data_IF_055506769421
#
_entry.id   IF_055506769421
#
_cell.length_a   1.000
_cell.length_b   1.000
_cell.length_c   1.000
_cell.angle_alpha   90.00
_cell.angle_beta   90.00
_cell.angle_gamma   90.00
#
_symmetry.space_group_name_H-M   'P 1'
#
loop_
_entity.id
_entity.type
_entity.pdbx_description
1 polymer ?
#
# COMPACT_ATOMS: atom_id res chain seq x y z
N UNK A 1 15.44 23.58 -2.81
CA UNK A 1 14.71 24.87 -2.42
C UNK A 1 15.98 25.74 -2.59
N UNK A 2 17.56 25.90 -1.69
CA UNK A 2 18.11 26.73 -1.90
C UNK A 2 18.47 27.33 -3.44
N UNK A 3 18.78 25.85 -4.65
CA UNK A 3 19.33 26.32 -5.72
C UNK A 3 18.16 27.22 -6.68
N UNK A 4 16.68 27.14 -6.08
CA UNK A 4 15.59 27.65 -6.55
C UNK A 4 15.01 28.93 -5.97
N UNK A 5 15.95 29.53 -4.75
CA UNK A 5 15.38 30.97 -4.14
C UNK A 5 13.95 30.29 -3.41
N UNK A 6 13.85 29.28 -2.63
CA UNK A 6 12.59 29.02 -2.06
C UNK A 6 12.62 28.54 -0.87
N UNK A 7 11.33 29.45 0.00
CA UNK A 7 11.52 29.40 1.19
C UNK A 7 11.60 27.86 1.63
N UNK A 8 11.96 27.21 2.41
CA UNK A 8 12.58 26.20 3.30
C UNK A 8 11.75 25.50 4.81
N UNK A 9 11.17 24.75 4.99
CA UNK A 9 10.55 24.75 6.35
C UNK A 9 10.78 23.06 6.23
N UNK A 10 11.21 23.14 8.22
CA UNK A 10 11.23 21.85 8.30
C UNK A 10 10.20 21.09 9.27
N UNK A 11 9.38 20.29 9.00
CA UNK A 11 8.04 19.82 9.59
C UNK A 11 8.85 18.69 10.69
N UNK A 12 8.32 18.68 11.86
CA UNK A 12 8.91 17.54 13.23
C UNK A 12 7.78 16.72 13.39
N UNK A 13 7.42 15.81 12.65
CA UNK A 13 6.11 14.42 12.29
C UNK A 13 7.17 13.31 13.04
N UNK A 14 8.08 13.16 13.56
CA UNK A 14 9.15 11.86 13.75
C UNK A 14 7.97 10.94 14.95
N UNK A 15 7.47 11.77 15.86
CA UNK A 15 6.14 11.07 16.75
C UNK A 15 5.01 10.41 16.11
N UNK A 16 4.72 11.02 15.68
CA UNK A 16 3.14 10.54 14.60
C UNK A 16 3.95 9.45 13.55
N UNK A 17 4.81 9.78 13.27
CA UNK A 17 5.09 8.87 12.15
C UNK A 17 5.86 7.42 12.68
N UNK A 18 6.26 7.57 14.04
CA UNK A 18 6.51 6.36 14.85
C UNK A 18 5.03 5.51 15.09
N UNK A 19 4.14 6.52 15.78
CA UNK A 19 3.05 6.03 16.15
C UNK A 19 2.20 5.16 15.13
N UNK A 20 1.96 6.12 13.96
CA UNK A 20 0.66 5.75 13.41
C UNK A 20 0.96 4.68 11.57
N UNK A 21 2.71 4.62 11.51
CA UNK A 21 3.25 3.69 10.46
C UNK A 21 3.94 2.60 11.16
N UNK A 22 5.21 3.12 12.29
CA UNK A 22 6.10 2.23 12.52
C UNK A 22 5.34 1.11 13.60
N UNK A 23 4.51 1.68 14.45
CA UNK A 23 3.82 0.68 15.13
C UNK A 23 3.22 -0.20 14.57
N UNK A 24 1.92 0.99 13.92
CA UNK A 24 1.09 -0.30 12.77
C UNK A 24 1.44 -0.98 12.36
N UNK A 25 2.40 -0.82 11.38
CA UNK A 25 3.60 -1.94 10.96
C UNK A 25 3.80 -2.79 11.42
N UNK A 26 4.35 -2.69 12.57
CA UNK A 26 4.23 -4.02 13.46
C UNK A 26 3.35 -4.91 13.95
N UNK A 27 2.44 -4.22 14.67
CA UNK A 27 0.70 -4.79 15.03
C UNK A 27 0.20 -5.23 13.65
N UNK A 28 0.45 -5.18 12.50
CA UNK A 28 -0.55 -5.62 11.54
C UNK A 28 0.75 -7.43 10.59
N UNK A 29 2.03 -7.18 10.87
CA UNK A 29 2.54 -8.03 11.10
C UNK A 29 2.75 -8.84 11.71
N UNK A 30 2.74 -8.70 13.42
CA UNK A 30 2.49 -9.63 14.12
C UNK A 30 1.05 -10.39 14.16
N UNK A 31 -0.07 -9.79 13.68
CA UNK A 31 -1.11 -10.04 13.39
C UNK A 31 -1.03 -11.06 12.47
N UNK A 32 -0.39 -11.20 11.72
CA UNK A 32 -0.08 -12.43 10.21
C UNK A 32 -0.50 -11.59 8.97
N UNK A 33 -0.81 -10.19 9.31
CA UNK A 33 -1.01 -9.74 8.01
C UNK A 33 0.08 -9.27 6.77
N UNK A 34 -0.04 -8.34 6.46
CA UNK A 34 1.15 -7.87 5.25
C UNK A 34 0.60 -6.18 5.07
N UNK A 35 1.25 -5.43 6.00
CA UNK A 35 1.27 -3.92 5.96
C UNK A 35 1.74 -3.19 4.51
N UNK A 36 1.24 -2.24 3.81
CA UNK A 36 1.84 -1.30 3.01
C UNK A 36 2.03 0.13 3.71
N UNK A 37 2.85 0.27 4.49
CA UNK A 37 3.42 1.53 5.36
C UNK A 37 3.30 2.88 4.41
N UNK A 38 3.38 2.68 2.86
CA UNK A 38 3.26 4.04 2.18
C UNK A 38 1.72 4.62 1.56
N UNK A 39 0.80 3.59 1.97
CA UNK A 39 -0.48 3.85 2.30
C UNK A 39 -0.62 4.52 3.18
N UNK A 40 -0.66 4.34 4.78
CA UNK A 40 -0.72 4.93 5.51
C UNK A 40 0.43 6.51 6.10
N UNK A 41 1.36 6.50 5.37
CA UNK A 41 2.07 7.53 5.22
C UNK A 41 1.44 8.71 4.16
N UNK A 42 1.48 8.07 3.13
CA UNK A 42 0.15 9.47 2.43
C UNK A 42 -0.86 9.64 2.84
N UNK A 43 -1.79 8.81 3.91
CA UNK A 43 -2.84 9.40 4.60
C UNK A 43 -2.71 10.12 5.39
N UNK A 44 -1.46 10.09 6.49
CA UNK A 44 -1.38 10.79 7.68
C UNK A 44 -0.24 11.47 7.45
N UNK A 45 0.70 11.25 7.22
CA UNK A 45 1.88 11.79 7.11
C UNK A 45 1.58 12.87 6.12
N UNK A 46 1.74 13.01 4.55
CA UNK A 46 1.76 13.56 3.76
C UNK A 46 0.06 14.52 3.37
N UNK A 47 -0.56 13.92 3.15
CA UNK A 47 -1.75 14.42 2.86
C UNK A 47 -2.47 15.21 3.87
N UNK A 48 -2.69 14.15 5.10
CA UNK A 48 -3.63 14.62 6.48
C UNK A 48 -2.30 16.01 7.01
N UNK A 49 -1.19 15.77 7.41
CA UNK A 49 -0.26 16.84 8.32
C UNK A 49 -0.04 17.95 7.78
N UNK A 50 -0.06 17.64 6.27
CA UNK A 50 0.59 19.22 5.75
C UNK A 50 -0.28 19.68 4.88
N UNK A 51 -1.74 19.05 4.56
CA UNK A 51 -3.04 20.24 4.49
C UNK A 51 -3.25 20.39 5.57
N UNK A 52 -3.18 20.22 6.92
CA UNK A 52 -3.70 21.11 8.06
C UNK A 52 -2.37 22.45 8.42
N UNK A 53 -0.71 22.03 8.09
CA UNK A 53 -0.20 23.04 8.16
C UNK A 53 -0.26 24.14 6.82
N UNK A 54 -0.50 23.40 6.04
CA UNK A 54 -0.99 24.38 4.91
C UNK A 54 -2.06 25.50 4.68
N UNK A 55 -3.58 25.28 5.01
CA UNK A 55 -4.40 25.61 5.67
C UNK A 55 -4.00 26.70 6.81
N UNK A 56 -3.26 25.90 7.74
CA UNK A 56 -2.86 27.07 8.95
C UNK A 56 -1.87 28.09 8.47
N UNK A 57 -1.22 27.75 7.10
CA UNK A 57 -0.50 28.75 6.63
C UNK A 57 -0.79 29.94 5.41
N UNK A 58 -2.06 29.54 5.10
CA UNK A 58 -2.99 30.46 4.00
C UNK A 58 -2.52 29.87 2.70
N UNK A 59 -2.11 28.58 2.62
CA UNK A 59 -1.55 27.68 1.36
C UNK A 59 -2.72 27.26 0.76
N UNK A 60 -3.39 26.96 -0.33
CA UNK A 60 -4.65 26.68 -1.04
C UNK A 60 -4.22 25.25 -1.64
N UNK A 61 -2.53 24.58 -1.80
CA UNK A 61 -2.44 23.32 -2.22
C UNK A 61 -1.27 22.69 -1.77
N UNK A 62 -1.57 21.08 -1.73
CA UNK A 62 -0.26 20.55 -1.41
C UNK A 62 -0.36 20.04 -3.05
N UNK A 63 1.55 20.19 -3.04
CA UNK A 63 1.90 20.19 -4.35
C UNK A 63 3.20 18.47 -4.52
N UNK A 64 2.89 17.33 -4.63
CA UNK A 64 3.96 16.49 -4.32
C UNK A 64 4.47 15.51 -5.85
N UNK A 65 5.25 15.10 -6.01
CA UNK A 65 5.91 13.97 -7.23
C UNK A 65 5.34 12.87 -7.74
N UNK A 66 4.24 12.53 -7.19
CA UNK A 66 3.55 11.27 -7.14
C UNK A 66 2.77 11.14 -8.58
N UNK A 67 2.87 9.76 -8.69
CA UNK A 67 2.73 9.77 -10.40
C UNK A 67 1.10 8.97 -10.65
N UNK A 68 0.20 10.01 -10.14
CA UNK A 68 -1.13 9.59 -10.55
C UNK A 68 -1.72 10.99 -10.72
N UNK A 69 -3.19 11.26 -11.04
CA UNK A 69 -3.79 12.44 -11.99
C UNK A 69 -4.75 12.34 -10.82
N UNK A 70 -5.23 14.22 -10.48
CA UNK A 70 -6.58 14.72 -9.91
C UNK A 70 -7.37 15.33 -10.63
N UNK A 71 -8.63 14.95 -10.85
CA UNK A 71 -9.14 15.91 -12.03
C UNK A 71 -10.68 16.18 -11.65
N UNK A 72 -11.41 16.76 -11.72
CA UNK A 72 -12.86 17.39 -11.07
C UNK A 72 -13.83 16.74 -12.19
N UNK A 73 -14.61 16.05 -11.89
CA UNK A 73 -15.49 15.38 -12.88
C UNK A 73 -16.77 16.70 -13.06
N UNK A 74 -16.93 16.80 -14.26
CA UNK A 74 -17.71 18.09 -14.76
C UNK A 74 -19.10 17.73 -14.54
N UNK A 75 -19.76 16.65 -14.52
CA UNK A 75 -20.89 16.04 -14.05
C UNK A 75 -21.40 16.05 -13.01
N UNK A 76 -20.53 15.59 -12.24
CA UNK A 76 -20.88 14.81 -10.82
C UNK A 76 -20.27 16.34 -9.51
N UNK A 77 -19.37 16.76 -10.49
CA UNK A 77 -18.28 17.78 -8.98
C UNK A 77 -17.32 16.80 -8.35
N UNK A 78 -17.93 15.93 -8.55
CA UNK A 78 -16.67 15.23 -8.20
C UNK A 78 -15.03 14.99 -8.19
N UNK A 79 -14.02 14.84 -6.93
CA UNK A 79 -12.99 14.67 -7.45
C UNK A 79 -12.22 13.67 -7.64
N UNK A 80 -11.66 12.99 -8.77
CA UNK A 80 -11.40 11.56 -9.63
C UNK A 80 -10.00 11.20 -9.13
N UNK A 81 -9.39 10.63 -8.41
CA UNK A 81 -8.27 9.83 -8.59
C UNK A 81 -8.07 8.97 -9.61
N UNK A 82 -7.04 9.38 -10.41
CA UNK A 82 -6.79 8.59 -11.89
C UNK A 82 -5.18 7.83 -11.74
N UNK A 83 -4.93 6.84 -12.48
CA UNK A 83 -3.70 6.34 -12.64
C UNK A 83 -2.72 7.19 -13.13
N UNK A 84 -1.70 7.85 -13.44
CA UNK A 84 -0.72 8.03 -13.97
C UNK A 84 -0.45 7.83 -15.34
N UNK A 85 -0.11 8.73 -16.16
CA UNK A 85 0.35 8.34 -17.69
C UNK A 85 1.04 7.50 -17.72
N UNK A 86 2.25 7.52 -16.97
CA UNK A 86 3.26 6.07 -16.87
C UNK A 86 2.66 4.88 -15.98
N UNK A 87 2.02 4.06 -16.88
CA UNK A 87 1.63 2.75 -15.87
C UNK A 87 2.81 2.32 -15.10
N UNK A 88 4.10 2.32 -15.66
CA UNK A 88 5.07 1.30 -14.80
C UNK A 88 5.56 2.32 -13.87
N UNK A 89 4.82 3.37 -13.47
CA UNK A 89 5.07 4.11 -12.31
C UNK A 89 4.03 4.78 -11.65
N UNK A 90 2.71 4.17 -11.91
CA UNK A 90 1.79 4.62 -11.56
C UNK A 90 1.59 4.26 -9.83
N UNK A 91 0.91 5.01 -9.12
CA UNK A 91 0.90 5.28 -7.45
C UNK A 91 -0.42 5.91 -7.11
N UNK A 92 -1.14 5.54 -8.05
CA UNK A 92 -2.99 5.60 -7.58
C UNK A 92 -3.31 4.81 -6.63
N UNK A 93 -2.59 3.60 -6.43
CA UNK A 93 -2.65 2.48 -5.22
C UNK A 93 -2.47 3.03 -3.99
N UNK A 94 -1.74 3.68 -3.78
CA UNK A 94 -1.38 4.08 -2.62
C UNK A 94 -1.87 5.16 -1.61
N UNK A 95 -2.64 5.92 -2.62
CA UNK A 95 -3.02 7.21 -2.69
C UNK A 95 -5.11 6.97 -2.49
N UNK A 96 -5.17 5.96 -2.71
CA UNK A 96 -6.80 5.19 -2.44
C UNK A 96 -7.70 5.72 -1.46
N UNK A 97 -6.80 6.04 -0.20
CA UNK A 97 -7.64 6.69 0.66
C UNK A 97 -7.30 7.97 1.10
N UNK A 98 -7.72 8.74 -0.05
CA UNK A 98 -7.36 10.12 -0.04
C UNK A 98 -8.95 10.79 -0.35
N UNK A 99 -9.35 11.51 0.68
CA UNK A 99 -10.85 12.21 1.04
C UNK A 99 -11.03 12.89 -0.31
N UNK A 100 -12.49 13.33 -0.45
CA UNK A 100 -13.05 14.16 -1.46
C UNK A 100 -12.58 15.92 -1.24
N UNK A 101 -12.41 16.16 -0.14
CA UNK A 101 -11.78 17.42 0.36
C UNK A 101 -10.35 17.66 -0.05
N UNK A 102 -9.66 16.38 0.86
CA UNK A 102 -8.46 16.09 0.41
C UNK A 102 -7.81 16.19 -1.25
N UNK A 103 -8.57 15.57 -1.81
CA UNK A 103 -8.07 15.43 -3.30
C UNK A 103 -8.40 16.78 -4.00
N UNK A 104 -9.70 18.01 -3.24
CA UNK A 104 -9.39 19.37 -3.70
C UNK A 104 -8.28 20.28 -3.90
N UNK A 105 -7.50 19.82 -2.79
CA UNK A 105 -6.53 20.56 -2.08
C UNK A 105 -5.04 20.27 -2.87
N UNK A 106 -4.48 18.95 -3.63
CA UNK A 106 -3.85 18.34 -4.35
C UNK A 106 -3.27 18.39 -5.83
N UNK A 107 -2.44 18.72 -5.88
CA UNK A 107 -2.05 18.62 -7.45
C UNK A 107 -0.39 17.65 -7.13
N UNK A 108 -0.74 17.19 -8.45
CA UNK A 108 0.40 15.49 -8.86
C UNK A 108 0.87 15.97 -10.04
N UNK A 109 1.73 17.23 -10.33
CA UNK A 109 2.25 17.51 -12.20
C UNK A 109 2.51 16.69 -12.28
N UNK A 110 3.11 15.47 -12.04
CA UNK A 110 4.51 14.29 -12.71
C UNK A 110 3.35 13.46 -13.05
N UNK A 111 1.75 13.57 -12.46
CA UNK A 111 0.97 12.37 -13.69
C UNK A 111 0.63 12.44 -14.69
N UNK A 112 0.77 13.62 -15.55
CA UNK A 112 0.60 13.59 -17.18
C UNK A 112 2.32 13.77 -17.96
N UNK A 113 3.03 12.83 -17.06
CA UNK A 113 4.13 12.68 -17.43
C UNK A 113 4.76 11.64 -17.43
N UNK A 114 5.26 11.27 -18.63
CA UNK A 114 6.20 9.55 -18.30
C UNK A 114 7.66 10.06 -17.65
N UNK A 115 8.60 9.46 -16.73
CA UNK A 115 9.34 9.39 -16.25
C UNK A 115 10.56 9.70 -16.68
N UNK A 116 10.72 9.35 -18.13
CA UNK A 116 11.85 9.59 -18.73
C UNK A 116 11.84 11.69 -19.30
N UNK A 117 10.67 11.69 -19.16
CA UNK A 117 10.55 13.23 -19.48
C UNK A 117 10.61 14.02 -18.59
N UNK A 118 10.28 13.32 -16.91
CA UNK A 118 10.74 14.17 -15.68
C UNK A 118 12.28 14.33 -15.75
N UNK A 119 12.97 13.23 -16.00
CA UNK A 119 14.61 13.19 -16.02
C UNK A 119 15.20 14.10 -17.02
N UNK A 120 14.68 14.49 -17.77
CA UNK A 120 14.75 14.78 -19.23
C UNK A 120 15.01 16.78 -18.53
N UNK A 121 13.34 16.85 -18.32
CA UNK A 121 13.91 18.28 -17.12
C UNK A 121 14.03 18.33 -16.22
N UNK A 122 14.54 17.34 -15.43
CA UNK A 122 15.47 17.34 -14.22
C UNK A 122 16.90 17.31 -14.76
N UNK A 123 17.15 17.16 -15.98
CA UNK A 123 18.88 17.10 -16.60
C UNK A 123 18.93 18.71 -17.19
N UNK A 124 17.86 19.27 -18.01
CA UNK A 124 17.76 20.35 -18.62
C UNK A 124 18.20 21.67 -17.68
N UNK A 125 17.35 21.16 -15.95
CA UNK A 125 17.44 22.08 -15.19
C UNK A 125 18.70 21.73 -13.75
N UNK A 126 19.57 21.17 -14.71
CA UNK A 126 20.81 20.58 -13.76
C UNK A 126 20.76 20.33 -12.38
N UNK A 127 19.39 19.30 -11.85
CA UNK A 127 18.93 18.76 -10.56
C UNK A 127 19.81 17.91 -10.12
N UNK A 128 20.60 18.03 -9.17
CA UNK A 128 21.49 16.51 -8.69
C UNK A 128 21.01 15.40 -8.44
N UNK A 129 19.73 14.97 -8.44
CA UNK A 129 18.68 13.75 -8.35
C UNK A 129 18.42 13.67 -9.73
N UNK A 130 18.59 14.01 -10.84
CA UNK A 130 17.77 13.67 -12.43
C UNK A 130 18.25 12.60 -12.56
N UNK A 131 19.71 11.75 -12.39
CA UNK A 131 19.82 10.25 -12.53
C UNK A 131 19.52 9.02 -11.30
N UNK A 132 18.24 9.95 -10.16
CA UNK A 132 19.05 9.34 -8.77
C UNK A 132 17.76 7.57 -9.37
N UNK A 133 18.54 6.72 -8.86
CA UNK A 133 17.43 5.55 -8.76
C UNK A 133 16.32 5.53 -7.74
N UNK A 134 15.19 5.16 -8.33
CA UNK A 134 13.57 5.49 -7.24
C UNK A 134 14.29 4.02 -6.53
N UNK A 135 13.49 4.49 -5.37
CA UNK A 135 13.17 4.00 -3.90
C UNK A 135 12.36 2.94 -4.18
N UNK A 136 12.93 1.65 -4.11
CA UNK A 136 11.49 0.51 -4.12
C UNK A 136 11.22 -0.13 -3.05
N UNK A 137 12.42 0.18 -1.92
CA UNK A 137 12.19 -0.23 -0.47
C UNK A 137 11.29 0.43 0.46
N UNK A 138 10.35 0.06 1.41
CA UNK A 138 10.18 0.81 2.69
C UNK A 138 11.22 1.60 3.16
N UNK A 139 10.97 3.47 3.17
CA UNK A 139 12.14 3.98 3.69
C UNK A 139 12.88 3.76 4.81
N UNK A 140 11.58 3.15 6.02
CA UNK A 140 12.34 3.03 6.94
C UNK A 140 13.04 1.70 7.91
N UNK A 141 13.18 0.86 6.43
CA UNK A 141 13.89 -0.51 6.44
C UNK A 141 14.37 -0.38 5.24
N UNK A 142 15.82 0.10 5.31
CA UNK A 142 16.41 0.01 3.87
C UNK A 142 17.05 -1.06 3.77
N UNK A 143 17.53 -2.27 4.36
CA UNK A 143 18.10 -3.09 3.64
C UNK A 143 17.31 -4.31 3.62
N UNK A 144 15.55 -3.92 3.36
CA UNK A 144 14.60 -4.78 3.28
C UNK A 144 14.57 -5.91 4.79
N UNK A 145 15.55 -6.22 5.20
CA UNK A 145 15.34 -6.86 6.38
C UNK A 145 14.13 -6.74 7.63
N UNK A 146 12.73 -6.42 7.25
CA UNK A 146 11.57 -6.21 7.92
C UNK A 146 11.85 -6.45 9.31
N UNK A 147 11.69 -7.72 9.45
CA UNK A 147 11.92 -9.05 10.60
C UNK A 147 12.69 -8.56 11.41
N UNK A 148 14.03 -8.20 10.73
CA UNK A 148 15.08 -7.48 12.14
C UNK A 148 14.97 -6.58 12.49
N UNK A 149 14.49 -5.26 11.50
CA UNK A 149 13.75 -3.87 12.18
C UNK A 149 13.08 -4.23 13.28
N UNK A 150 11.97 -5.07 13.36
CA UNK A 150 10.88 -5.24 14.00
C UNK A 150 11.61 -5.75 15.44
N UNK A 151 12.50 -7.05 15.41
CA UNK A 151 13.04 -7.12 16.58
C UNK A 151 13.94 -5.89 17.69
N UNK A 152 14.58 -5.07 16.18
CA UNK A 152 15.68 -3.92 16.85
C UNK A 152 14.51 -2.98 17.96
N UNK A 153 13.56 -2.70 16.67
CA UNK A 153 12.52 -1.68 17.22
C UNK A 153 12.05 -2.15 18.52
N UNK A 154 11.15 -3.53 18.66
CA UNK A 154 10.54 -3.46 20.12
C UNK A 154 11.34 -4.71 20.99
N UNK A 155 12.79 -5.07 20.56
CA UNK A 155 13.24 -5.59 21.87
C UNK A 155 12.62 -6.89 21.71
N UNK A 156 11.28 -7.50 20.90
CA UNK A 156 10.90 -8.91 21.05
C UNK A 156 11.87 -9.85 19.98
N UNK A 157 12.03 -11.13 19.60
CA UNK A 157 12.22 -12.24 19.24
C UNK A 157 11.35 -12.75 18.86
N UNK A 158 11.60 -13.12 17.08
CA UNK A 158 10.60 -13.90 16.43
C UNK A 158 11.31 -15.34 16.67
N UNK A 159 10.93 -16.47 17.37
CA UNK A 159 11.72 -17.61 17.56
C UNK A 159 11.53 -18.47 15.52
N UNK A 160 12.24 -19.41 15.57
CA UNK A 160 12.17 -20.44 14.85
C UNK A 160 10.86 -21.07 14.68
N UNK A 161 9.93 -22.00 13.68
CA UNK A 161 8.57 -22.33 14.18
C UNK A 161 8.59 -23.63 12.76
N UNK A 162 7.26 -24.14 12.48
CA UNK A 162 7.33 -24.99 11.80
C UNK A 162 6.51 -24.71 10.33
N UNK A 163 7.09 -25.55 9.00
CA UNK A 163 6.20 -25.17 8.02
C UNK A 163 5.35 -26.54 8.26
N UNK A 164 3.75 -26.39 7.63
CA UNK A 164 3.05 -27.34 8.21
C UNK A 164 2.79 -27.63 5.88
N UNK A 165 2.77 -28.54 5.34
CA UNK A 165 1.68 -29.32 4.20
C UNK A 165 0.41 -28.65 4.77
N UNK A 166 -0.43 -29.10 3.87
CA UNK A 166 -2.09 -28.50 3.41
C UNK A 166 -2.85 -29.81 4.93
N UNK A 167 -1.88 -30.91 4.99
CA UNK A 167 -2.58 -31.88 6.15
C UNK A 167 -2.15 -31.62 7.40
N UNK A 168 -1.10 -30.15 7.60
CA UNK A 168 -0.64 -30.31 8.71
C UNK A 168 0.64 -31.13 9.47
N UNK A 169 0.56 -31.77 8.44
CA UNK A 169 2.72 -32.40 8.58
C UNK A 169 3.51 -31.68 8.63
N UNK A 170 4.59 -31.51 9.33
CA UNK A 170 5.38 -31.02 9.42
C UNK A 170 6.51 -30.87 8.16
N UNK A 171 6.87 -30.29 7.50
CA UNK A 171 7.73 -30.56 5.84
C UNK A 171 8.66 -29.79 6.24
N UNK A 172 9.09 -28.83 7.38
CA UNK A 172 10.69 -27.95 7.38
C UNK A 172 10.62 -27.14 8.30
N UNK A 173 11.29 -26.01 9.05
CA UNK A 173 11.55 -25.22 9.82
C UNK A 173 11.46 -24.15 9.53
N UNK A 174 10.96 -22.80 9.95
CA UNK A 174 11.27 -21.34 9.20
C UNK A 174 11.80 -20.79 10.65
N UNK A 175 12.03 -19.52 10.19
CA UNK A 175 13.18 -18.64 11.10
C UNK A 175 12.23 -17.59 11.94
N UNK A 176 11.18 -18.15 12.01
CA UNK A 176 9.72 -16.95 12.36
C UNK A 176 8.72 -17.05 11.46
N UNK A 177 7.44 -16.94 11.85
CA UNK A 177 6.11 -16.68 11.01
C UNK A 177 6.28 -15.48 10.57
N UNK A 178 6.79 -14.13 11.12
CA UNK A 178 6.84 -12.50 10.88
C UNK A 178 7.34 -12.85 9.44
N UNK A 179 8.26 -13.75 9.58
CA UNK A 179 9.10 -13.52 7.78
C UNK A 179 8.48 -14.02 6.55
N UNK A 180 6.85 -13.92 6.84
CA UNK A 180 6.75 -14.84 5.86
C UNK A 180 5.82 -14.15 5.05
N UNK A 181 5.18 -13.86 3.82
CA UNK A 181 4.11 -13.16 3.29
C UNK A 181 3.20 -14.14 2.60
N UNK A 182 1.81 -14.14 2.46
CA UNK A 182 0.66 -15.24 2.24
C UNK A 182 1.26 -14.61 0.14
N UNK A 183 1.36 -15.99 -0.31
CA UNK A 183 2.19 -15.89 -1.72
C UNK A 183 3.64 -16.29 -1.82
N UNK A 184 4.21 -16.25 -0.91
CA UNK A 184 5.54 -15.79 -1.02
C UNK A 184 5.87 -17.23 -1.62
N UNK A 185 6.77 -17.40 -2.71
CA UNK A 185 7.69 -18.56 -3.24
C UNK A 185 8.86 -18.89 -2.88
N UNK A 186 9.85 -17.60 -2.94
CA UNK A 186 11.40 -17.38 -3.00
C UNK A 186 11.69 -17.52 -1.03
N UNK A 187 12.82 -17.86 -0.95
CA UNK A 187 13.56 -17.97 0.19
C UNK A 187 12.50 -18.73 1.46
N UNK A 188 11.85 -19.61 1.03
CA UNK A 188 11.13 -20.68 2.13
C UNK A 188 12.51 -21.58 2.14
N UNK A 189 13.10 -21.83 1.73
CA UNK A 189 14.27 -23.00 2.11
C UNK A 189 13.96 -24.46 2.38
N UNK A 190 12.78 -24.78 1.38
CA UNK A 190 11.95 -25.91 1.21
C UNK A 190 12.60 -26.94 -0.13
N UNK A 191 13.07 -28.48 0.30
CA UNK A 191 13.04 -29.09 -0.98
C UNK A 191 12.00 -29.96 -0.89
N UNK A 192 10.92 -29.59 -1.53
CA UNK A 192 9.56 -30.65 -1.75
C UNK A 192 9.51 -31.13 -3.00
N UNK A 193 10.22 -31.13 -4.32
CA UNK A 193 10.30 -31.76 -5.74
C UNK A 193 9.64 -30.73 -6.26
N UNK A 194 8.83 -30.05 -5.87
CA UNK A 194 7.27 -29.02 -6.73
C UNK A 194 7.70 -27.49 -6.31
N UNK A 195 7.38 -26.60 -6.83
CA UNK A 195 7.13 -24.78 -6.16
C UNK A 195 6.44 -25.47 -5.33
N UNK A 196 6.32 -24.83 -3.66
CA UNK A 196 5.23 -24.18 -3.08
C UNK A 196 5.42 -23.01 -2.69
N UNK A 197 4.20 -22.39 -2.26
CA UNK A 197 3.40 -21.22 -1.62
C UNK A 197 3.08 -21.11 -0.34
N UNK A 198 3.53 -20.44 0.35
CA UNK A 198 2.63 -19.89 1.93
C UNK A 198 1.46 -19.44 1.66
N UNK A 199 0.93 -20.26 1.66
CA UNK A 199 -0.67 -20.35 1.87
C UNK A 199 -1.85 -20.01 3.41
N UNK A 200 -0.44 -19.70 4.18
CA UNK A 200 -1.33 -19.41 5.83
C UNK A 200 -0.27 -19.31 6.72
N UNK A 201 -0.55 -19.11 7.49
CA UNK A 201 0.16 -18.65 8.84
C UNK A 201 -0.63 -18.56 10.05
N UNK A 202 -0.09 -19.45 10.96
CA UNK A 202 -0.90 -19.26 12.56
C UNK A 202 0.21 -18.53 13.09
N UNK A 203 -0.48 -17.06 13.75
CA UNK A 203 0.72 -16.47 14.60
C UNK A 203 1.11 -17.01 15.93
N UNK A 204 0.20 -17.85 16.47
CA UNK A 204 -0.10 -18.13 17.99
C UNK A 204 0.23 -19.73 17.91
N UNK A 205 0.67 -20.46 17.25
CA UNK A 205 0.87 -21.45 17.07
C UNK A 205 2.79 -21.49 16.28
N UNK A 206 3.02 -20.27 15.69
CA UNK A 206 4.25 -19.97 15.14
C UNK A 206 4.38 -21.22 14.16
N UNK A 207 3.35 -21.26 13.17
CA UNK A 207 3.37 -21.95 12.01
C UNK A 207 2.93 -21.14 10.92
N UNK A 208 3.81 -21.64 9.55
CA UNK A 208 3.42 -21.44 8.65
C UNK A 208 3.27 -22.29 7.18
N UNK A 209 1.44 -22.32 6.76
CA UNK A 209 1.45 -23.89 5.89
C UNK A 209 2.05 -23.35 4.18
N UNK A 210 1.93 -24.31 3.87
CA UNK A 210 3.16 -24.17 2.44
C UNK A 210 2.04 -25.02 1.74
N UNK A 211 1.36 -25.19 0.67
CA UNK A 211 0.96 -25.16 -0.36
C UNK A 211 1.04 -25.27 -2.16
N UNK A 212 0.26 -25.85 -2.88
CA UNK A 212 0.41 -25.25 -4.46
C UNK A 212 -0.19 -24.04 -4.69
N UNK A 213 0.20 -23.15 -5.83
CA UNK A 213 -0.44 -22.26 -6.07
C UNK A 213 -1.84 -21.95 -6.36
N UNK A 214 -2.63 -23.31 -6.68
CA UNK A 214 -4.29 -22.97 -6.54
C UNK A 214 -4.73 -22.58 -5.33
N UNK A 215 -4.26 -22.80 -4.02
CA UNK A 215 -4.28 -22.43 -2.39
C UNK A 215 -4.39 -21.08 -2.39
N UNK A 216 -3.90 -20.20 -3.63
CA UNK A 216 -3.84 -19.04 -3.04
C UNK A 216 -5.01 -18.07 -3.97
N UNK A 217 -5.52 -18.85 -4.55
CA UNK A 217 -6.67 -18.33 -5.05
C UNK A 217 -7.96 -18.10 -4.37
N UNK A 218 -8.63 -16.90 -3.97
CA UNK A 218 -10.08 -16.76 -3.52
C UNK A 218 -11.07 -15.95 -4.55
N UNK A 219 -11.81 -16.54 -4.66
CA UNK A 219 -13.41 -16.07 -5.17
C UNK A 219 -13.80 -14.70 -5.04
N UNK A 220 -13.52 -14.44 -3.76
CA UNK A 220 -14.13 -13.61 -2.46
C UNK A 220 -13.35 -13.19 -2.03
N UNK A 221 -13.28 -11.65 -1.86
CA UNK A 221 -12.24 -10.87 -1.09
C UNK A 221 -13.50 -9.94 0.11
N UNK A 222 -13.17 -9.81 0.69
CA UNK A 222 -14.38 -8.62 2.16
C UNK A 222 -13.25 -7.56 2.02
N UNK A 223 -13.73 -6.07 1.99
CA UNK A 223 -13.21 -5.21 1.92
C UNK A 223 -13.81 -4.28 2.90
N UNK A 224 -13.26 -3.51 3.64
CA UNK A 224 -13.72 -3.13 5.03
C UNK A 224 -13.18 -1.50 4.71
N UNK A 225 -13.68 -0.73 5.58
CA UNK A 225 -13.42 1.14 5.27
C UNK A 225 -13.32 1.35 3.97
N UNK A 226 -14.27 1.22 3.17
CA UNK A 226 -14.22 1.76 1.85
C UNK A 226 -14.10 3.05 1.90
N UNK A 227 -13.33 3.84 0.66
CA UNK A 227 -13.53 4.64 0.88
C UNK A 227 -13.90 5.22 -0.92
N UNK A 228 -15.29 5.89 -1.21
CA UNK A 228 -15.79 5.99 -2.26
C UNK A 228 -15.07 7.14 -2.99
N UNK A 229 -14.09 7.18 -4.08
CA UNK A 229 -13.92 8.39 -4.51
C UNK A 229 -14.73 8.86 -5.66
N UNK A 230 -15.00 7.84 -6.57
CA UNK A 230 -15.83 8.34 -7.99
C UNK A 230 -17.23 8.00 -7.63
N UNK A 231 -17.75 8.02 -6.65
CA UNK A 231 -19.39 7.83 -6.43
C UNK A 231 -19.47 8.15 -4.57
N UNK A 232 -20.41 8.71 -4.43
CA UNK A 232 -20.90 8.69 -3.09
C UNK A 232 -21.21 7.45 -2.44
N UNK A 233 -21.42 6.74 -3.26
CA UNK A 233 -21.70 5.35 -2.05
C UNK A 233 -22.12 3.89 -3.48
N UNK A 234 -21.89 2.81 -3.00
CA UNK A 234 -22.46 2.16 -3.85
C UNK A 234 -23.91 1.36 -3.12
N UNK A 235 -24.87 1.68 -4.22
CA UNK A 235 -26.44 1.04 -3.84
C UNK A 235 -26.72 0.22 -4.68
N UNK A 236 -26.09 -0.67 -5.84
CA UNK A 236 -26.08 -1.57 -6.32
C UNK A 236 -24.87 -2.17 -6.78
N UNK A 237 -24.76 -3.14 -7.35
CA UNK A 237 -23.86 -4.19 -7.76
C UNK A 237 -23.09 -3.62 -9.00
N UNK A 238 -21.38 -3.28 -8.95
CA UNK A 238 -21.25 -2.58 -9.85
C UNK A 238 -19.74 -3.40 -10.41
N UNK A 239 -19.40 -3.44 -11.36
CA UNK A 239 -18.24 -3.95 -12.78
C UNK A 239 -17.29 -2.96 -12.16
N UNK A 240 -16.11 -3.86 -12.41
CA UNK A 240 -14.94 -2.85 -12.00
C UNK A 240 -13.66 -4.18 -12.19
N UNK A 241 -12.47 -3.19 -12.33
CA UNK A 241 -11.22 -4.56 -12.31
C UNK A 241 -10.55 -3.76 -10.58
N UNK A 242 -10.27 -4.67 -10.11
CA UNK A 242 -9.66 -4.27 -9.07
C UNK A 242 -8.31 -5.82 -9.03
N UNK A 243 -7.38 -4.73 -7.67
CA UNK A 243 -5.99 -5.66 -7.49
C UNK A 243 -5.80 -5.53 -6.17
N UNK A 244 -5.71 -6.68 -5.53
CA UNK A 244 -5.55 -6.84 -3.90
C UNK A 244 -4.00 -6.31 -3.62
N UNK A 245 -3.23 -6.26 -4.44
CA UNK A 245 -1.72 -6.15 -4.21
C UNK A 245 -1.05 -4.92 -5.19
N UNK A 246 0.02 -4.02 -4.99
CA UNK A 246 0.35 -2.79 -5.66
C UNK A 246 0.64 -3.75 -7.28
N UNK A 247 1.60 -4.64 -7.00
CA UNK A 247 2.11 -5.36 -8.34
C UNK A 247 1.21 -6.51 -9.14
N UNK A 248 0.03 -6.93 -8.21
CA UNK A 248 -0.90 -7.77 -9.30
C UNK A 248 -1.66 -7.02 -10.25
N UNK A 249 -1.69 -7.83 -11.21
CA UNK A 249 -2.32 -7.34 -12.60
C UNK A 249 -3.75 -6.84 -11.90
N UNK A 250 -4.65 -6.65 -12.46
CA UNK A 250 -6.07 -6.22 -12.62
C UNK A 250 -7.23 -7.13 -12.72
N UNK A 251 -7.86 -7.51 -12.03
CA UNK A 251 -9.41 -8.55 -12.52
C UNK A 251 -10.11 -7.95 -12.51
N UNK A 252 -11.24 -8.64 -13.63
CA UNK A 252 -12.53 -8.33 -13.72
C UNK A 252 -13.47 -8.79 -12.35
N UNK A 253 -13.84 -7.78 -11.92
CA UNK A 253 -14.86 -8.16 -10.47
C UNK A 253 -16.26 -7.53 -10.72
N UNK A 254 -16.58 -7.98 -9.81
CA UNK A 254 -18.09 -7.29 -9.30
C UNK A 254 -18.39 -6.80 -7.70
N UNK A 255 -18.04 -5.57 -7.68
CA UNK A 255 -18.37 -5.26 -5.83
C UNK A 255 -19.99 -5.13 -5.87
N UNK A 256 -20.29 -6.14 -4.77
CA UNK A 256 -21.79 -5.78 -4.10
C UNK A 256 -21.46 -4.82 -2.53
N UNK A 257 -22.71 -3.99 -2.80
CA UNK A 257 -23.17 -3.89 -1.19
C UNK A 257 -23.41 -5.07 -0.52
N UNK A 258 -22.89 -4.86 0.81
CA UNK A 258 -22.68 -5.70 1.86
C UNK A 258 -24.48 -5.93 2.43
N UNK A 259 -24.99 -7.08 2.32
CA UNK A 259 -26.18 -7.27 3.20
C UNK A 259 -26.36 -7.74 3.85
N UNK A 260 -26.89 -7.08 4.77
CA UNK A 260 -27.06 -7.20 6.60
C UNK A 260 -26.02 -7.14 7.02
N UNK A 261 -25.03 -5.78 7.43
CA UNK A 261 -24.43 -5.24 8.47
C UNK A 261 -24.82 -3.73 8.89
N UNK A 262 -26.08 -3.84 10.10
CA UNK A 262 -26.19 -3.03 10.90
C UNK A 262 -25.36 -2.00 11.07
N UNK A 263 -24.62 -1.22 10.98
CA UNK A 263 -24.48 -0.09 11.70
C UNK A 263 -22.84 -0.30 11.75
N UNK A 264 -22.13 0.17 11.24
CA UNK A 264 -20.69 1.06 11.58
C UNK A 264 -19.34 0.49 10.35
N UNK A 265 -19.47 -0.42 9.73
CA UNK A 265 -18.52 -1.51 9.21
C UNK A 265 -19.12 -1.72 7.61
N UNK A 266 -18.72 -0.36 6.70
CA UNK A 266 -18.88 -0.71 5.20
C UNK A 266 -17.96 -2.14 4.63
N UNK A 267 -19.02 -3.37 4.72
CA UNK A 267 -18.05 -4.61 4.28
C UNK A 267 -19.01 -4.72 2.63
N UNK A 268 -18.00 -4.86 1.70
CA UNK A 268 -18.16 -5.37 0.82
C UNK A 268 -17.93 -6.46 0.04
N UNK A 269 -18.48 -7.04 -0.72
CA UNK A 269 -17.90 -8.47 -1.21
C UNK A 269 -17.78 -7.86 -2.82
N UNK A 270 -15.95 -8.87 -2.74
CA UNK A 270 -15.33 -8.51 -4.09
C UNK A 270 -15.45 -9.62 -4.82
N UNK A 271 -16.19 -9.62 -5.61
CA UNK A 271 -16.11 -11.43 -6.28
C UNK A 271 -15.28 -11.14 -7.23
N UNK A 272 -14.42 -12.32 -7.97
CA UNK A 272 -13.14 -12.35 -9.11
C UNK A 272 -14.04 -13.16 -9.60
N UNK A 273 -13.89 -12.62 -11.14
CA UNK A 273 -14.68 -13.37 -12.00
C UNK A 273 -13.19 -14.27 -12.58
N UNK A 274 -12.93 -15.42 -12.58
CA UNK A 274 -11.99 -15.78 -13.21
C UNK A 274 -12.38 -16.20 -14.84
#
# INVERSE_FOLDING_TARGET
AFALDMPYQVLDFTADFRAQIIEKFIRVYEAGGTPNPCIDCNKYMKFRHLLDWAEEHGMEYVVTGHYARVEQDAATGRWLLKKGLDEGKDQSYVLYNLTQEQLAHIRLPLGALHKTEVREIAQEHSFINAQKHDSQDICFVPDGDYARFMEQFTGKHYPAGDFLDQSGKVVGTHSGAVRYTLGQRKGLGLALGAPVYVCGKDMQANTVTVGPESELFDRIVYAEDVNWIAIPALTEPLRVTARTRYHQAEQQATVYPAENYLISDTRFHIKFSM
#
